data_IF_350140830149
#
_entry.id   IF_350140830149
#
_cell.length_a   1.000
_cell.length_b   1.000
_cell.length_c   1.000
_cell.angle_alpha   90.00
_cell.angle_beta   90.00
_cell.angle_gamma   90.00
#
_symmetry.space_group_name_H-M   'P 1'
#
loop_
_entity.id
_entity.type
_entity.pdbx_description
1 polymer ?
#
# COMPACT_ATOMS: atom_id res chain seq x y z
N UNK A 1 -18.78 39.04 5.18
CA UNK A 1 -19.58 38.16 6.55
C UNK A 1 -20.36 36.86 6.33
N UNK A 2 -19.58 35.95 5.81
CA UNK A 2 -20.65 34.41 5.40
C UNK A 2 -20.37 33.15 6.33
N UNK A 3 -18.84 33.65 6.74
CA UNK A 3 -18.53 32.25 7.60
C UNK A 3 -18.77 31.92 9.01
N UNK A 4 -19.58 32.87 9.64
CA UNK A 4 -19.81 32.89 10.82
C UNK A 4 -21.29 32.36 11.28
N UNK A 5 -22.17 32.09 10.35
CA UNK A 5 -23.19 31.70 10.43
C UNK A 5 -23.57 30.43 10.54
N UNK A 6 -22.47 29.67 9.99
CA UNK A 6 -22.38 28.10 9.78
C UNK A 6 -22.25 27.24 11.47
N UNK A 7 -21.45 28.39 12.71
CA UNK A 7 -20.66 27.17 13.89
C UNK A 7 -22.37 27.61 14.50
N UNK A 8 -22.50 28.77 14.47
CA UNK A 8 -23.96 28.68 15.64
C UNK A 8 -25.17 27.54 15.72
N UNK A 9 -25.12 27.35 14.24
CA UNK A 9 -26.23 25.81 13.77
C UNK A 9 -25.74 24.74 14.46
N UNK A 10 -24.46 24.33 14.31
CA UNK A 10 -23.50 23.17 15.22
C UNK A 10 -24.14 23.22 16.57
N UNK A 11 -23.84 24.62 17.11
CA UNK A 11 -24.06 24.55 18.54
C UNK A 11 -25.01 24.55 19.15
N UNK A 12 -26.38 24.48 18.54
CA UNK A 12 -27.92 25.17 18.67
C UNK A 12 -28.23 23.28 18.55
N UNK A 13 -27.83 22.27 17.71
CA UNK A 13 -28.39 21.08 17.70
C UNK A 13 -27.80 19.85 18.84
N UNK A 14 -26.50 20.52 19.45
CA UNK A 14 -25.90 19.81 20.57
C UNK A 14 -26.70 20.17 22.12
N UNK A 15 -27.61 20.57 22.24
CA UNK A 15 -28.42 21.04 23.34
C UNK A 15 -30.00 20.34 23.09
N UNK A 16 -30.09 19.85 22.22
CA UNK A 16 -31.48 19.50 22.22
C UNK A 16 -32.11 17.98 21.70
N UNK A 17 -31.90 16.86 22.32
CA UNK A 17 -31.97 16.05 22.06
C UNK A 17 -31.37 14.89 23.37
N UNK A 18 -32.26 15.43 24.17
CA UNK A 18 -32.14 14.35 25.77
C UNK A 18 -33.62 14.69 26.26
N UNK A 19 -34.32 14.41 25.84
CA UNK A 19 -36.07 13.81 25.94
C UNK A 19 -36.71 12.47 25.65
N UNK A 20 -36.16 10.98 26.06
CA UNK A 20 -36.60 10.00 25.41
C UNK A 20 -37.64 9.57 27.01
N UNK A 21 -38.84 9.52 26.79
CA UNK A 21 -39.64 8.88 27.77
C UNK A 21 -39.80 7.55 27.54
N UNK A 22 -38.99 6.87 28.35
CA UNK A 22 -39.35 5.04 28.40
C UNK A 22 -40.42 4.80 29.73
N UNK A 23 -41.83 4.89 29.14
CA UNK A 23 -42.55 3.92 29.90
C UNK A 23 -44.02 4.01 28.36
N UNK A 24 -44.08 2.78 28.15
CA UNK A 24 -45.33 2.16 28.68
C UNK A 24 -45.16 0.51 28.30
N UNK A 25 -45.10 -0.60 28.62
CA UNK A 25 -45.35 -1.88 28.89
C UNK A 25 -46.73 -2.10 28.54
N UNK A 26 -47.42 -3.14 27.82
CA UNK A 26 -47.40 -4.56 29.29
C UNK A 26 -47.31 -5.73 27.95
N UNK A 27 -46.86 -7.24 28.34
CA UNK A 27 -47.36 -8.07 28.43
C UNK A 27 -47.03 -9.41 29.47
N UNK A 28 -47.90 -9.82 30.18
CA UNK A 28 -47.84 -10.76 30.95
C UNK A 28 -48.12 -12.11 30.00
N UNK A 29 -47.38 -13.31 29.81
CA UNK A 29 -48.01 -14.42 30.69
C UNK A 29 -47.33 -15.16 32.32
N UNK A 30 -48.08 -15.72 33.27
CA UNK A 30 -47.52 -16.65 33.67
C UNK A 30 -47.47 -17.92 33.37
N UNK A 31 -47.41 -19.04 34.39
CA UNK A 31 -46.42 -19.74 35.21
C UNK A 31 -45.65 -20.56 35.22
N UNK A 32 -44.29 -21.38 35.40
CA UNK A 32 -44.14 -22.64 35.73
C UNK A 32 -43.55 -23.49 34.75
N UNK A 33 -43.06 -24.54 34.97
CA UNK A 33 -41.52 -25.02 36.04
C UNK A 33 -40.54 -24.97 36.00
N UNK A 34 -40.02 -24.53 37.03
CA UNK A 34 -38.53 -24.36 37.76
C UNK A 34 -38.19 -26.20 36.77
N UNK A 35 -37.34 -26.36 35.85
CA UNK A 35 -36.45 -27.57 35.90
C UNK A 35 -35.09 -27.41 36.21
N UNK A 36 -35.27 -28.10 37.08
CA UNK A 36 -33.77 -28.81 37.60
C UNK A 36 -32.32 -28.49 37.61
N UNK A 37 -31.01 -27.64 37.59
CA UNK A 37 -30.22 -28.05 36.95
C UNK A 37 -29.37 -29.48 37.36
N UNK A 38 -29.38 -30.14 35.76
CA UNK A 38 -28.75 -31.45 35.76
C UNK A 38 -27.26 -30.99 35.91
N UNK A 39 -26.17 -31.16 36.42
CA UNK A 39 -24.91 -30.59 36.36
C UNK A 39 -24.79 -32.59 35.63
N UNK A 40 -24.55 -32.03 34.96
CA UNK A 40 -23.54 -33.81 33.81
C UNK A 40 -22.24 -32.98 34.27
N UNK A 41 -21.20 -33.72 34.78
CA UNK A 41 -19.60 -34.00 34.59
C UNK A 41 -19.52 -35.14 33.28
N UNK A 42 -20.02 -34.30 32.46
CA UNK A 42 -19.77 -34.96 31.08
C UNK A 42 -18.38 -34.20 30.44
N UNK A 43 -17.22 -35.21 30.85
CA UNK A 43 -15.77 -34.93 30.14
C UNK A 43 -15.92 -35.15 28.74
N UNK A 44 -16.22 -34.03 27.53
CA UNK A 44 -16.64 -34.20 26.53
C UNK A 44 -15.03 -34.06 25.56
N UNK A 45 -14.24 -35.43 25.71
CA UNK A 45 -12.97 -35.72 25.03
C UNK A 45 -13.12 -35.47 23.22
N UNK A 46 -13.13 -34.45 22.74
CA UNK A 46 -13.42 -34.22 21.40
C UNK A 46 -12.45 -35.47 20.60
N UNK A 47 -12.57 -36.37 20.66
CA UNK A 47 -11.79 -37.45 19.88
C UNK A 47 -12.28 -37.17 18.53
N UNK A 48 -12.01 -36.25 18.07
CA UNK A 48 -11.96 -35.81 16.31
C UNK A 48 -10.70 -35.86 15.94
N UNK A 49 -10.14 -35.97 14.92
CA UNK A 49 -8.70 -35.15 14.30
C UNK A 49 -8.76 -34.17 13.94
N UNK A 50 -8.11 -32.90 14.12
CA UNK A 50 -8.04 -32.17 13.54
C UNK A 50 -8.74 -31.51 12.04
N UNK A 51 -10.07 -31.86 12.21
CA UNK A 51 -10.80 -31.06 10.68
C UNK A 51 -9.47 -29.83 10.50
N UNK A 52 -8.82 -30.05 9.17
CA UNK A 52 -7.80 -28.69 8.57
C UNK A 52 -8.80 -27.96 8.77
N UNK A 53 -8.76 -26.93 9.45
CA UNK A 53 -8.86 -25.38 9.26
C UNK A 53 -9.36 -25.21 7.73
N UNK A 54 -10.20 -24.89 7.22
CA UNK A 54 -10.34 -24.43 5.73
C UNK A 54 -9.42 -23.31 5.64
N UNK A 55 -8.25 -23.23 5.03
CA UNK A 55 -7.05 -22.73 4.80
C UNK A 55 -7.62 -20.98 4.63
N UNK A 56 -7.18 -20.83 5.66
CA UNK A 56 -8.05 -19.42 6.02
C UNK A 56 -7.64 -18.78 4.88
N UNK A 57 -8.07 -17.95 4.35
CA UNK A 57 -7.49 -16.81 3.29
C UNK A 57 -6.65 -16.25 3.41
N UNK A 58 -5.56 -16.77 3.33
CA UNK A 58 -4.00 -16.40 3.66
C UNK A 58 -3.94 -14.87 2.76
N UNK A 59 -3.87 -13.99 3.18
CA UNK A 59 -3.58 -12.86 2.72
C UNK A 59 -2.22 -13.00 1.86
N UNK A 60 -2.55 -13.10 0.63
CA UNK A 60 -1.41 -13.35 0.36
C UNK A 60 -0.72 -11.77 -0.39
N UNK A 61 0.31 -11.57 -0.06
CA UNK A 61 1.55 -10.25 -0.26
C UNK A 61 1.82 -10.53 -2.14
N UNK A 62 2.22 -9.28 -2.45
CA UNK A 62 1.96 -8.84 -4.16
C UNK A 62 3.44 -7.85 -3.34
N UNK A 63 4.36 -8.92 -4.28
CA UNK A 63 5.83 -8.03 -4.16
C UNK A 63 6.60 -7.51 -5.95
N UNK A 64 7.41 -6.62 -5.52
CA UNK A 64 7.94 -6.15 -7.03
C UNK A 64 8.78 -7.14 -7.23
N UNK A 65 9.39 -7.30 -8.62
CA UNK A 65 10.46 -7.75 -9.78
C UNK A 65 11.04 -7.04 -9.54
N UNK A 66 11.56 -5.53 -10.06
CA UNK A 66 12.24 -4.65 -9.49
C UNK A 66 12.08 -3.19 -8.91
N UNK A 67 13.36 -3.14 -8.38
CA UNK A 67 13.86 -1.48 -7.80
C UNK A 67 12.83 0.03 -8.22
N UNK A 68 12.14 0.96 -8.09
CA UNK A 68 11.74 2.16 -8.37
C UNK A 68 10.77 2.80 -7.60
N UNK A 69 10.43 4.02 -7.43
CA UNK A 69 10.00 4.85 -7.17
C UNK A 69 8.65 5.01 -7.44
N UNK A 70 7.61 4.74 -6.63
CA UNK A 70 6.01 4.58 -7.07
C UNK A 70 5.95 5.91 -7.62
N UNK A 71 5.15 6.18 -8.79
CA UNK A 71 4.97 7.24 -9.00
C UNK A 71 3.41 7.33 -8.68
N UNK A 72 2.26 6.53 -9.19
CA UNK A 72 1.22 6.65 -8.88
C UNK A 72 0.45 5.17 -8.16
N UNK A 73 -0.40 5.05 -7.53
CA UNK A 73 -1.20 4.32 -6.74
C UNK A 73 -3.12 3.90 -7.66
N UNK A 74 -2.83 2.91 -8.16
CA UNK A 74 -4.21 3.00 -8.64
C UNK A 74 -5.32 1.78 -7.82
N UNK A 75 -5.56 1.71 -6.66
CA UNK A 75 -6.33 0.57 -6.32
C UNK A 75 -6.49 1.57 -4.65
N UNK A 76 -7.77 1.09 -3.88
CA UNK A 76 -7.96 1.18 -2.45
C UNK A 76 -7.90 0.25 -1.68
N UNK A 77 -7.79 0.28 -0.72
CA UNK A 77 -7.88 -0.88 0.05
C UNK A 77 -9.40 -1.28 0.54
N UNK A 78 -9.74 -2.64 0.51
CA UNK A 78 -11.15 -2.84 0.20
C UNK A 78 -11.61 -2.90 -1.37
N UNK A 79 -10.72 -2.73 -2.39
CA UNK A 79 -11.46 -2.58 -3.47
C UNK A 79 -10.80 -3.90 -4.35
N UNK A 80 -11.86 -4.32 -4.90
CA UNK A 80 -11.45 -5.35 -5.60
C UNK A 80 -11.25 -5.39 -7.05
N UNK A 81 -9.89 -6.18 -7.17
CA UNK A 81 -9.23 -6.32 -8.01
C UNK A 81 -9.35 -7.58 -9.41
N UNK A 82 -9.02 -7.23 -10.38
CA UNK A 82 -8.80 -8.06 -11.52
C UNK A 82 -7.66 -8.82 -11.32
N UNK A 83 -7.69 -10.63 -12.24
CA UNK A 83 -6.01 -10.75 -12.52
C UNK A 83 -5.89 -10.13 -13.68
N UNK A 84 -4.41 -9.44 -13.73
CA UNK A 84 -3.70 -8.56 -14.58
C UNK A 84 -4.05 -7.19 -14.40
N UNK A 85 -5.04 -6.55 -13.33
CA UNK A 85 -5.18 -5.17 -13.18
C UNK A 85 -3.91 -4.64 -12.64
N UNK A 86 -3.55 -3.65 -13.43
CA UNK A 86 -2.56 -2.03 -12.97
C UNK A 86 -2.64 -1.84 -11.53
N UNK A 87 -1.84 -2.65 -10.21
CA UNK A 87 -1.86 -2.01 -9.13
C UNK A 87 -0.93 -0.46 -8.95
N UNK A 88 0.13 -0.23 -9.69
CA UNK A 88 1.11 0.35 -8.64
C UNK A 88 1.80 0.61 -10.55
N UNK A 89 2.23 2.08 -10.45
CA UNK A 89 3.38 2.28 -11.67
C UNK A 89 4.51 2.67 -10.71
N UNK A 90 5.66 2.04 -11.20
CA UNK A 90 6.66 2.47 -10.54
C UNK A 90 7.85 3.02 -11.89
N UNK A 91 8.45 4.26 -11.70
CA UNK A 91 9.38 4.93 -11.99
C UNK A 91 10.75 4.67 -11.94
N UNK A 92 11.33 3.87 -12.39
CA UNK A 92 13.15 3.66 -12.38
C UNK A 92 13.67 4.63 -13.70
N UNK A 93 14.87 4.99 -13.00
CA UNK A 93 16.25 6.10 -14.03
C UNK A 93 16.52 5.05 -15.16
N UNK A 94 16.81 5.38 -15.85
CA UNK A 94 17.64 4.52 -17.06
C UNK A 94 18.73 5.55 -17.27
N UNK A 95 19.71 4.95 -17.61
CA UNK A 95 21.15 5.72 -17.91
C UNK A 95 21.11 5.43 -19.47
N UNK A 96 21.31 6.60 -19.61
CA UNK A 96 21.03 6.52 -21.50
C UNK A 96 22.91 5.85 -21.21
N UNK A 97 22.97 5.69 -22.36
CA UNK A 97 24.83 5.36 -23.32
C UNK A 97 25.55 6.42 -23.27
N UNK A 98 24.96 7.36 -23.65
CA UNK A 98 25.66 9.01 -23.77
C UNK A 98 26.04 9.36 -22.07
N UNK A 99 25.38 9.26 -21.33
CA UNK A 99 25.55 9.44 -19.88
C UNK A 99 26.70 8.86 -19.12
N UNK A 100 26.47 7.49 -19.67
CA UNK A 100 27.58 6.70 -19.23
C UNK A 100 29.10 6.96 -20.01
N UNK A 101 28.82 7.68 -21.30
CA UNK A 101 30.23 7.75 -22.05
C UNK A 101 30.85 9.56 -21.04
N UNK A 102 29.92 10.36 -21.07
CA UNK A 102 30.14 11.28 -20.57
C UNK A 102 30.58 11.05 -19.05
N UNK A 103 30.19 9.98 -17.98
CA UNK A 103 30.57 10.07 -17.02
C UNK A 103 32.12 9.20 -17.00
N UNK A 104 32.41 8.48 -17.91
CA UNK A 104 33.70 7.57 -18.25
C UNK A 104 34.90 9.11 -18.58
N UNK A 105 34.18 9.92 -19.55
CA UNK A 105 35.32 11.35 -19.96
C UNK A 105 35.14 12.12 -18.90
N UNK A 106 34.60 12.31 -18.13
CA UNK A 106 34.91 12.99 -16.44
C UNK A 106 35.71 12.58 -15.75
N UNK A 107 35.20 11.43 -15.72
CA UNK A 107 36.56 10.47 -14.44
C UNK A 107 38.04 10.46 -15.18
N UNK A 108 37.99 10.37 -16.80
CA UNK A 108 39.76 10.49 -16.87
C UNK A 108 40.04 11.74 -16.89
N UNK A 109 39.10 12.64 -17.14
CA UNK A 109 39.50 14.34 -17.25
C UNK A 109 39.96 14.51 -15.63
N UNK A 110 38.87 13.79 -14.61
CA UNK A 110 39.54 13.98 -13.61
C UNK A 110 40.89 13.48 -12.44
N UNK A 111 41.02 12.12 -13.13
CA UNK A 111 41.91 11.71 -12.98
C UNK A 111 43.61 12.79 -13.79
N UNK A 112 43.33 13.59 -14.91
CA UNK A 112 44.15 14.51 -15.79
C UNK A 112 44.55 15.63 -14.48
N UNK A 113 43.22 16.02 -14.41
CA UNK A 113 43.30 17.18 -13.54
C UNK A 113 44.28 16.74 -12.29
N UNK A 114 44.04 15.93 -11.60
CA UNK A 114 44.65 15.47 -10.39
C UNK A 114 46.43 14.98 -10.35
N UNK A 115 46.30 14.60 -11.75
CA UNK A 115 48.02 14.76 -12.09
C UNK A 115 48.48 15.85 -12.95
N UNK A 116 47.74 16.64 -13.13
CA UNK A 116 48.77 18.25 -13.80
C UNK A 116 48.69 18.77 -12.24
N UNK A 117 47.34 19.08 -11.12
CA UNK A 117 47.77 19.63 -9.87
C UNK A 117 49.00 19.17 -9.14
N UNK A 118 49.15 17.86 -8.98
CA UNK A 118 50.35 16.88 -8.44
C UNK A 118 51.58 17.57 -8.89
N UNK A 119 51.55 18.01 -10.47
CA UNK A 119 52.60 18.25 -11.38
C UNK A 119 52.85 20.10 -11.32
N UNK A 120 52.25 20.71 -10.41
CA UNK A 120 52.13 22.24 -10.48
C UNK A 120 51.84 23.18 -11.99
N UNK A 121 51.15 22.21 -12.85
CA UNK A 121 51.19 22.60 -14.34
C UNK A 121 50.50 23.59 -14.25
N UNK A 122 50.66 24.99 -15.30
CA UNK A 122 50.45 25.68 -15.83
C UNK A 122 48.71 25.67 -16.76
N UNK A 123 48.61 24.13 -17.04
CA UNK A 123 47.56 23.17 -17.79
C UNK A 123 46.84 22.84 -17.14
N UNK A 124 46.69 23.49 -15.69
CA UNK A 124 45.42 22.51 -14.61
C UNK A 124 44.24 23.89 -15.07
N UNK A 125 44.35 24.80 -15.24
CA UNK A 125 43.24 25.56 -15.73
C UNK A 125 42.63 25.37 -16.75
N UNK A 126 43.11 25.12 -17.57
CA UNK A 126 42.43 24.67 -18.79
C UNK A 126 41.81 23.53 -18.68
N UNK A 127 42.29 22.78 -17.61
CA UNK A 127 41.83 20.55 -17.73
C UNK A 127 40.47 20.83 -16.89
N UNK A 128 40.33 22.33 -15.54
CA UNK A 128 39.37 22.14 -15.14
C UNK A 128 38.42 23.07 -15.37
N UNK A 129 38.48 23.52 -16.84
CA UNK A 129 37.19 24.22 -17.41
C UNK A 129 36.68 23.28 -18.74
N UNK A 130 37.63 22.20 -19.37
CA UNK A 130 37.17 21.01 -19.64
C UNK A 130 36.76 20.20 -18.77
N UNK A 131 36.93 19.65 -17.57
CA UNK A 131 35.68 18.96 -16.35
C UNK A 131 34.65 19.71 -16.21
N UNK A 132 34.49 20.57 -16.06
CA UNK A 132 33.38 21.64 -15.79
C UNK A 132 32.72 22.02 -16.93
N UNK A 133 32.76 21.55 -18.17
CA UNK A 133 32.09 21.63 -19.53
C UNK A 133 31.53 20.39 -19.22
N UNK A 134 32.10 19.28 -19.17
CA UNK A 134 31.68 18.20 -19.43
C UNK A 134 30.57 17.70 -17.98
N UNK A 135 30.66 18.17 -17.26
CA UNK A 135 29.90 17.84 -15.54
C UNK A 135 28.54 18.83 -16.31
N UNK A 136 28.74 19.91 -16.91
CA UNK A 136 27.37 21.00 -17.20
C UNK A 136 27.21 20.33 -18.38
N UNK A 137 27.20 19.14 -19.39
CA UNK A 137 26.75 18.71 -20.74
C UNK A 137 25.74 17.49 -19.97
N UNK A 138 26.47 16.80 -18.72
CA UNK A 138 25.91 15.40 -18.25
C UNK A 138 24.74 16.24 -17.33
N UNK A 139 24.76 17.64 -16.61
CA UNK A 139 23.71 17.95 -15.86
C UNK A 139 22.34 18.60 -16.89
N UNK A 140 23.01 18.90 -18.06
CA UNK A 140 21.96 18.86 -19.46
C UNK A 140 21.46 18.00 -19.73
N UNK A 141 22.04 16.89 -19.85
CA UNK A 141 21.26 15.10 -20.27
C UNK A 141 20.31 14.80 -19.11
N UNK A 142 18.91 15.27 -19.05
CA UNK A 142 17.66 14.42 -18.28
C UNK A 142 17.99 13.54 -18.20
N UNK A 143 17.64 12.94 -16.71
CA UNK A 143 17.39 11.40 -16.90
C UNK A 143 16.44 10.19 -17.79
N UNK A 144 16.84 9.64 -18.44
CA UNK A 144 15.78 8.73 -18.62
C UNK A 144 14.82 7.94 -17.50
N UNK A 145 13.20 7.94 -17.64
CA UNK A 145 12.56 7.59 -16.80
C UNK A 145 12.09 6.44 -17.80
N UNK A 146 12.42 5.26 -17.53
CA UNK A 146 11.10 4.00 -17.58
C UNK A 146 10.55 3.77 -16.42
N UNK A 147 8.93 3.44 -17.14
CA UNK A 147 7.55 2.77 -16.25
C UNK A 147 7.65 1.24 -16.22
N UNK A 148 7.58 0.84 -14.88
CA UNK A 148 7.05 -0.55 -15.02
C UNK A 148 5.46 -0.67 -13.73
N UNK A 149 4.92 -1.31 -14.66
CA UNK A 149 3.35 -1.60 -13.48
C UNK A 149 3.08 -3.28 -13.08
N UNK A 150 3.23 -3.21 -11.95
CA UNK A 150 2.41 -4.13 -10.83
C UNK A 150 1.02 -4.57 -11.08
N UNK A 151 1.09 -5.42 -11.73
CA UNK A 151 -0.17 -6.15 -11.87
C UNK A 151 -0.67 -7.42 -10.46
N UNK A 152 -2.30 -7.43 -10.71
CA UNK A 152 -2.53 -8.36 -9.58
C UNK A 152 -2.54 -9.47 -10.28
N UNK A 153 -2.02 -10.70 -9.72
CA UNK A 153 -1.60 -12.17 -10.14
C UNK A 153 -2.79 -13.00 -10.25
N UNK A 154 -4.07 -12.42 -9.37
CA UNK A 154 -5.34 -12.98 -9.56
C UNK A 154 -6.70 -12.69 -9.13
N UNK A 155 -7.70 -12.77 -9.23
CA UNK A 155 -8.90 -11.83 -8.95
C UNK A 155 -9.06 -12.09 -7.64
N UNK A 156 -9.45 -10.95 -6.73
CA UNK A 156 -9.47 -10.63 -5.12
C UNK A 156 -9.82 -9.47 -4.98
N UNK A 157 -9.74 -8.85 -3.42
CA UNK A 157 -9.46 -8.11 -2.95
C UNK A 157 -8.64 -7.32 -2.11
N UNK A 158 -8.32 -6.21 -1.58
CA UNK A 158 -6.76 -5.55 -1.62
C UNK A 158 -7.38 -5.27 0.05
N UNK A 159 -6.69 -5.68 0.96
CA UNK A 159 -6.64 -6.03 2.37
C UNK A 159 -5.67 -4.77 3.58
N UNK A 160 -4.44 -4.48 2.34
CA UNK A 160 -3.77 -3.66 2.83
C UNK A 160 -3.07 -3.03 1.78
N UNK A 161 -2.39 -1.60 1.97
CA UNK A 161 -1.45 -1.15 1.08
C UNK A 161 0.07 -0.71 1.90
N UNK A 162 1.06 -1.13 1.41
CA UNK A 162 2.19 -1.15 2.27
C UNK A 162 3.21 0.32 1.62
N UNK A 163 2.52 0.82 0.63
CA UNK A 163 3.32 1.86 -0.07
C UNK A 163 2.50 2.98 -0.67
N UNK A 164 3.39 4.09 -0.52
CA UNK A 164 2.55 5.24 -0.56
C UNK A 164 3.03 6.08 -1.94
N UNK A 165 2.43 7.04 -2.96
CA UNK A 165 3.23 7.41 -4.29
C UNK A 165 4.33 8.37 -3.44
N UNK A 166 5.61 8.18 -4.39
CA UNK A 166 6.84 8.91 -4.27
C UNK A 166 7.57 8.17 -3.31
N UNK A 167 7.02 6.74 -2.61
CA UNK A 167 7.72 5.71 -2.00
C UNK A 167 9.22 5.37 -2.66
N UNK A 168 10.28 4.90 -2.31
CA UNK A 168 10.88 4.08 -3.21
C UNK A 168 11.38 2.12 -2.57
N UNK A 169 10.99 1.47 -3.75
CA UNK A 169 10.20 0.16 -3.27
C UNK A 169 12.23 -0.21 -3.83
N UNK A 170 12.33 -1.38 -3.01
CA UNK A 170 13.82 -2.32 -3.20
C UNK A 170 12.90 -3.65 -3.94
N UNK A 171 13.19 -4.07 -5.16
CA UNK A 171 13.12 -5.76 -5.51
C UNK A 171 12.88 -7.05 -4.33
N UNK A 172 11.60 -7.46 -4.41
CA UNK A 172 11.05 -8.43 -3.48
C UNK A 172 10.03 -7.94 -2.57
N UNK A 173 10.25 -6.10 -2.21
CA UNK A 173 9.58 -6.07 -1.30
C UNK A 173 8.11 -5.75 -1.87
N UNK A 174 7.35 -6.07 -0.31
CA UNK A 174 6.19 -6.16 -0.44
C UNK A 174 5.63 -4.90 -0.37
N UNK A 175 3.87 -4.89 -1.05
CA UNK A 175 3.75 -3.98 -2.22
C UNK A 175 1.83 -3.42 -1.68
N UNK A 176 1.70 -4.28 -1.23
CA UNK A 176 -0.10 -4.78 -0.95
C UNK A 176 -0.32 -6.32 -0.53
N UNK A 177 -1.17 -6.31 0.23
CA UNK A 177 -1.60 -7.36 0.56
C UNK A 177 -2.67 -7.75 0.16
N UNK A 178 -3.62 -8.86 -0.54
CA UNK A 178 -4.53 -9.11 -1.41
C UNK A 178 -5.73 -10.91 -0.61
N UNK A 179 -6.13 -10.82 -0.40
CA UNK A 179 -7.30 -11.73 -0.20
C UNK A 179 -7.75 -12.89 -1.62
N UNK A 180 -7.12 -13.81 -1.75
CA UNK A 180 -7.78 -14.57 -3.26
C UNK A 180 -9.53 -14.71 -2.89
N UNK A 181 -10.21 -14.61 -4.23
CA UNK A 181 -11.33 -15.05 -4.04
C UNK A 181 -12.41 -13.94 -3.97
N UNK A 182 -13.50 -14.43 -4.67
CA UNK A 182 -14.60 -13.70 -4.93
C UNK A 182 -15.39 -13.49 -3.13
N UNK A 183 -15.81 -12.81 -2.81
CA UNK A 183 -16.45 -12.74 -1.22
C UNK A 183 -17.23 -13.96 -1.73
N UNK A 184 -18.32 -15.16 -1.18
CA UNK A 184 -19.04 -15.66 -1.21
C UNK A 184 -20.13 -15.13 -1.11
N UNK A 185 -21.28 -14.89 -1.87
CA UNK A 185 -22.94 -14.11 -1.47
C UNK A 185 -23.15 -15.15 -0.09
N UNK A 186 -22.75 -14.73 1.26
CA UNK A 186 -23.39 -15.50 1.98
C UNK A 186 -24.84 -15.30 2.20
N UNK A 187 -25.24 -14.54 1.54
CA UNK A 187 -27.30 -14.60 1.81
C UNK A 187 -27.98 -15.66 1.22
N UNK A 188 -27.11 -16.66 0.83
CA UNK A 188 -27.97 -18.09 1.27
C UNK A 188 -28.18 -18.86 2.48
N UNK A 189 -27.74 -18.02 3.54
CA UNK A 189 -27.55 -19.35 4.94
C UNK A 189 -28.88 -18.92 5.60
N UNK A 190 -29.98 -17.71 5.06
CA UNK A 190 -30.80 -17.73 6.10
C UNK A 190 -32.36 -18.15 5.36
N UNK A 191 -32.39 -19.00 4.39
CA UNK A 191 -33.62 -19.39 3.55
C UNK A 191 -33.75 -20.69 4.15
N UNK A 192 -33.18 -21.40 4.86
CA UNK A 192 -33.53 -22.97 5.57
C UNK A 192 -33.75 -22.95 6.95
N UNK A 193 -34.59 -22.28 7.72
CA UNK A 193 -35.32 -22.92 8.78
C UNK A 193 -37.17 -23.20 8.03
N UNK A 194 -37.30 -24.20 8.08
CA UNK A 194 -38.63 -24.48 7.70
C UNK A 194 -38.94 -25.56 9.30
#
# INVERSE_FOLDING_TARGET
MKKILGVLLIVLVALSSWELPLWLAPATPAPTPSASGATLPGRFVATGAPAQAPEHNTGRSIQTTRAGRVWEVYFSVGQRVRKGQVLVKLAHSLQTVEQQHLQTQIKQQQALCLQLEAAASADLAAARTKLQDLQQKLSNTSPALAFEYVTAPEDGVMTSRSVLPGDYISSSQTVASFVAGMPADTTLLLSSVE
#
